data_IF_183155399073
#
_entry.id   IF_183155399073
#
_cell.length_a   1.000
_cell.length_b   1.000
_cell.length_c   1.000
_cell.angle_alpha   90.00
_cell.angle_beta   90.00
_cell.angle_gamma   90.00
#
_symmetry.space_group_name_H-M   'P 1'
#
loop_
_entity.id
_entity.type
_entity.pdbx_description
1 polymer ?
#
# COMPACT_ATOMS: atom_id res chain seq x y z
N UNK A 1 -22.01 1.80 12.69
CA UNK A 1 -21.36 0.95 11.38
C UNK A 1 -19.83 0.33 12.28
N UNK A 2 -19.26 -0.68 12.25
CA UNK A 2 -17.61 -1.28 12.83
C UNK A 2 -16.10 -1.00 11.40
N UNK A 3 -15.76 -0.25 12.26
CA UNK A 3 -14.49 0.36 11.62
C UNK A 3 -13.44 -0.56 12.16
N UNK A 4 -12.29 -0.86 11.08
CA UNK A 4 -10.75 -1.64 11.36
C UNK A 4 -10.15 -0.82 10.79
N UNK A 5 -8.99 -0.53 11.90
CA UNK A 5 -7.93 0.26 11.61
C UNK A 5 -7.08 0.47 11.75
N UNK A 6 -5.66 0.26 11.27
CA UNK A 6 -4.30 0.49 11.83
C UNK A 6 -3.74 2.18 12.76
N UNK A 7 -3.64 2.04 13.74
CA UNK A 7 -2.96 3.41 14.46
C UNK A 7 -1.69 3.43 14.60
N UNK A 8 -0.49 3.72 14.04
CA UNK A 8 0.94 3.81 13.91
C UNK A 8 1.38 5.10 14.78
N UNK A 9 1.83 4.78 15.66
CA UNK A 9 2.59 5.53 16.81
C UNK A 9 4.06 5.50 17.03
N UNK A 10 4.93 6.41 16.98
CA UNK A 10 6.46 5.96 17.46
C UNK A 10 6.67 5.83 18.77
N UNK A 11 7.54 4.77 18.94
CA UNK A 11 8.48 4.53 19.95
C UNK A 11 9.42 5.27 20.41
N UNK A 12 9.95 5.84 21.68
CA UNK A 12 11.01 6.00 22.47
C UNK A 12 11.85 5.35 23.13
N UNK A 13 12.25 4.25 22.89
CA UNK A 13 12.75 3.41 23.89
C UNK A 13 13.99 3.63 24.22
N UNK A 14 14.45 3.23 25.64
CA UNK A 14 15.96 4.04 25.76
C UNK A 14 17.08 2.90 25.73
N UNK A 15 17.70 2.91 26.49
CA UNK A 15 18.80 1.46 25.84
C UNK A 15 18.55 0.29 26.65
N UNK A 16 18.46 -0.10 27.84
CA UNK A 16 17.22 -1.01 28.01
C UNK A 16 16.35 -1.70 27.42
N UNK A 17 15.40 -0.81 27.16
CA UNK A 17 14.22 -1.34 26.25
C UNK A 17 14.59 -1.32 24.58
N UNK A 18 15.88 -0.92 24.12
CA UNK A 18 15.93 -1.33 22.89
C UNK A 18 16.69 -2.11 23.01
N UNK A 19 17.19 -3.21 24.12
CA UNK A 19 18.07 -4.51 24.13
C UNK A 19 16.90 -5.01 24.33
N UNK A 20 15.72 -5.20 24.83
CA UNK A 20 14.66 -5.83 24.99
C UNK A 20 13.87 -5.98 23.58
N UNK A 21 13.74 -4.96 22.70
CA UNK A 21 12.94 -4.89 21.40
C UNK A 21 13.86 -6.05 20.54
N UNK A 22 15.22 -5.68 20.62
CA UNK A 22 15.92 -6.38 19.63
C UNK A 22 16.00 -8.04 19.94
N UNK A 23 16.31 -8.40 21.31
CA UNK A 23 16.10 -9.43 21.20
C UNK A 23 14.55 -10.36 21.18
N UNK A 24 13.73 -9.61 21.16
CA UNK A 24 12.33 -10.42 20.49
C UNK A 24 12.75 -10.38 18.88
N UNK A 25 13.05 -9.01 18.10
CA UNK A 25 12.94 -9.16 16.99
C UNK A 25 14.02 -10.43 16.69
N UNK A 26 15.18 -10.74 17.30
CA UNK A 26 16.17 -11.79 17.19
C UNK A 26 15.53 -13.10 17.33
N UNK A 27 14.74 -13.69 18.58
CA UNK A 27 14.29 -14.41 18.61
C UNK A 27 13.07 -14.97 17.75
N UNK A 28 12.23 -13.97 17.53
CA UNK A 28 10.95 -13.96 16.16
C UNK A 28 11.88 -14.56 14.72
N UNK A 29 12.98 -14.45 14.70
CA UNK A 29 13.90 -14.23 13.25
C UNK A 29 14.21 -15.78 13.21
N UNK A 30 15.36 -16.25 14.42
CA UNK A 30 15.18 -17.65 15.05
C UNK A 30 14.24 -18.40 14.94
N UNK A 31 13.16 -18.37 15.40
CA UNK A 31 12.14 -18.81 15.15
C UNK A 31 11.47 -19.30 13.91
N UNK A 32 11.97 -18.48 12.94
CA UNK A 32 11.02 -18.37 11.33
C UNK A 32 11.92 -19.18 10.90
N UNK A 33 13.30 -18.64 11.10
CA UNK A 33 14.56 -20.08 10.35
C UNK A 33 14.22 -20.76 10.67
N UNK A 34 13.94 -21.68 12.15
CA UNK A 34 14.06 -22.88 12.42
C UNK A 34 13.00 -23.16 11.05
N UNK A 35 11.39 -22.79 11.70
CA UNK A 35 10.00 -23.78 11.40
C UNK A 35 10.42 -23.63 9.88
N UNK A 36 10.93 -22.53 9.11
CA UNK A 36 11.17 -22.76 7.99
C UNK A 36 11.93 -23.98 7.47
N UNK A 37 13.18 -24.20 7.90
CA UNK A 37 14.45 -25.02 7.55
C UNK A 37 13.78 -26.87 8.20
N UNK A 38 12.65 -26.77 9.20
CA UNK A 38 12.36 -28.02 9.88
C UNK A 38 11.29 -28.43 8.69
N UNK A 39 10.43 -27.24 7.91
CA UNK A 39 9.64 -27.92 6.71
C UNK A 39 10.21 -27.73 5.66
N UNK A 40 10.93 -27.44 5.43
CA UNK A 40 11.69 -27.98 3.88
C UNK A 40 12.35 -29.27 4.47
N UNK A 41 13.06 -29.77 5.33
CA UNK A 41 13.25 -31.09 5.36
C UNK A 41 12.45 -32.16 5.54
N UNK A 42 11.16 -31.35 6.01
CA UNK A 42 9.79 -32.39 6.28
C UNK A 42 9.27 -32.57 4.84
N UNK A 43 9.43 -31.91 3.93
CA UNK A 43 8.88 -32.25 2.35
C UNK A 43 9.67 -32.74 2.23
N UNK A 44 11.26 -32.11 1.63
CA UNK A 44 12.10 -33.36 1.02
C UNK A 44 12.24 -35.19 1.93
N UNK A 45 12.37 -35.31 2.84
CA UNK A 45 12.10 -36.50 3.30
C UNK A 45 10.31 -36.94 2.62
N UNK A 46 9.90 -36.55 2.55
CA UNK A 46 7.85 -36.53 2.00
C UNK A 46 8.21 -37.20 0.34
N UNK A 47 9.08 -36.38 -0.47
CA UNK A 47 8.98 -35.81 -1.59
C UNK A 47 8.65 -37.38 -2.42
N UNK A 48 9.47 -38.63 -2.14
CA UNK A 48 9.64 -40.14 -2.35
C UNK A 48 8.17 -40.58 -1.87
N UNK A 49 7.46 -40.12 -1.45
CA UNK A 49 6.49 -41.00 -0.60
C UNK A 49 5.24 -40.74 -1.36
N UNK A 50 4.64 -41.89 -1.26
CA UNK A 50 3.11 -41.54 -1.96
C UNK A 50 2.24 -40.59 -1.44
N UNK A 51 1.29 -39.61 -1.90
CA UNK A 51 0.53 -38.28 -1.73
C UNK A 51 0.03 -39.08 -0.37
N UNK A 52 -0.71 -40.60 -0.38
CA UNK A 52 -1.59 -40.89 1.13
C UNK A 52 -1.15 -41.35 2.28
N UNK A 53 0.18 -41.92 1.91
CA UNK A 53 1.18 -41.70 2.97
C UNK A 53 2.38 -40.25 4.08
N UNK A 54 1.95 -39.65 3.00
CA UNK A 54 2.98 -38.24 3.27
C UNK A 54 2.02 -37.91 4.54
N UNK A 55 2.82 -37.58 5.74
CA UNK A 55 2.65 -37.15 7.34
C UNK A 55 3.04 -35.95 7.55
N UNK A 56 2.86 -34.40 7.80
CA UNK A 56 3.32 -33.14 8.11
C UNK A 56 2.73 -33.21 9.44
N UNK A 57 4.02 -32.43 10.14
CA UNK A 57 4.26 -32.23 11.67
C UNK A 57 2.91 -30.81 11.84
N UNK A 58 2.09 -31.53 12.70
CA UNK A 58 0.81 -30.11 12.62
C UNK A 58 1.51 -28.97 13.52
N UNK A 59 0.51 -27.91 13.57
CA UNK A 59 0.98 -26.50 14.55
C UNK A 59 1.23 -26.71 15.71
N UNK A 60 0.99 -28.01 16.29
CA UNK A 60 1.34 -28.15 17.83
C UNK A 60 2.76 -28.65 17.65
N UNK A 61 3.17 -29.65 16.92
CA UNK A 61 4.07 -30.19 17.03
C UNK A 61 5.44 -29.18 16.66
N UNK A 62 4.71 -28.59 15.99
CA UNK A 62 6.16 -27.46 14.91
C UNK A 62 6.45 -26.71 15.97
N UNK A 63 5.36 -26.16 17.05
CA UNK A 63 5.54 -25.08 17.79
C UNK A 63 6.31 -25.50 18.98
N UNK A 64 6.18 -27.04 19.42
CA UNK A 64 7.19 -27.78 20.79
C UNK A 64 8.28 -27.98 19.62
N UNK A 65 9.05 -28.46 18.26
CA UNK A 65 10.02 -28.61 18.09
C UNK A 65 11.15 -27.04 18.25
N UNK A 66 10.18 -25.96 17.82
CA UNK A 66 10.70 -24.72 17.78
C UNK A 66 10.95 -24.24 19.15
N UNK A 67 10.14 -24.50 20.47
CA UNK A 67 10.63 -23.89 21.45
C UNK A 67 11.64 -24.90 22.03
N UNK A 68 11.90 -26.09 22.00
CA UNK A 68 13.23 -26.85 22.15
C UNK A 68 14.36 -26.23 21.70
N UNK A 69 14.11 -26.05 20.57
CA UNK A 69 15.85 -25.62 19.56
C UNK A 69 15.77 -24.23 20.61
N UNK A 70 14.90 -23.33 20.50
CA UNK A 70 14.95 -21.88 20.81
C UNK A 70 15.86 -22.04 22.37
N UNK A 71 14.81 -23.17 23.05
CA UNK A 71 15.40 -23.13 24.82
C UNK A 71 16.77 -24.00 24.94
N UNK A 72 17.01 -25.18 23.61
CA UNK A 72 18.93 -25.64 23.95
C UNK A 72 19.43 -24.82 23.74
N UNK A 73 19.11 -23.71 22.94
CA UNK A 73 20.67 -22.63 22.14
C UNK A 73 20.12 -21.37 23.15
N UNK A 74 19.85 -21.85 24.31
CA UNK A 74 19.45 -20.56 25.51
C UNK A 74 18.83 -18.77 25.06
N UNK A 75 18.26 -19.15 24.34
CA UNK A 75 17.25 -18.00 23.39
C UNK A 75 16.13 -17.73 24.45
N UNK A 76 15.62 -17.02 25.00
CA UNK A 76 14.72 -16.49 25.65
C UNK A 76 13.83 -16.00 24.73
N UNK A 77 12.44 -16.57 24.76
CA UNK A 77 11.27 -15.71 24.28
C UNK A 77 10.29 -15.80 24.61
N UNK A 78 9.47 -14.96 23.79
CA UNK A 78 7.32 -14.83 24.52
C UNK A 78 7.20 -16.28 22.96
N UNK A 79 5.78 -16.42 24.15
CA UNK A 79 5.50 -17.56 23.62
C UNK A 79 4.52 -17.10 22.34
N UNK A 80 3.66 -15.79 22.62
CA UNK A 80 3.06 -15.48 21.34
C UNK A 80 3.45 -15.05 19.77
N UNK A 81 4.41 -14.57 20.57
CA UNK A 81 5.62 -13.76 19.29
C UNK A 81 6.14 -15.24 18.15
N UNK A 82 6.20 -16.76 19.11
CA UNK A 82 6.39 -17.61 18.04
C UNK A 82 5.35 -18.02 17.90
N UNK A 83 4.27 -18.09 18.23
CA UNK A 83 2.80 -18.81 17.40
C UNK A 83 2.58 -17.55 16.35
N UNK A 84 2.65 -16.19 16.71
CA UNK A 84 2.41 -15.41 15.53
C UNK A 84 3.73 -15.57 14.23
N UNK A 85 4.61 -16.01 14.37
CA UNK A 85 5.40 -16.26 13.04
C UNK A 85 4.89 -17.53 12.78
N UNK A 86 4.84 -18.78 13.43
CA UNK A 86 4.27 -19.69 12.94
C UNK A 86 3.14 -19.65 11.88
N UNK A 87 1.81 -19.04 12.47
CA UNK A 87 0.51 -18.35 11.74
C UNK A 87 1.21 -17.51 10.50
N UNK A 88 2.03 -16.70 10.64
CA UNK A 88 2.69 -15.72 9.64
C UNK A 88 3.75 -16.73 8.37
N UNK A 89 4.22 -18.38 8.80
CA UNK A 89 4.84 -19.25 7.89
C UNK A 89 3.70 -19.77 7.11
N UNK A 90 2.82 -20.28 7.86
CA UNK A 90 1.61 -21.02 7.64
C UNK A 90 1.00 -20.50 6.25
N UNK A 91 0.36 -18.74 6.77
CA UNK A 91 -0.28 -18.17 5.72
C UNK A 91 0.77 -17.99 4.22
N UNK A 92 2.05 -17.77 4.64
CA UNK A 92 2.74 -17.51 3.67
C UNK A 92 3.38 -18.94 3.01
N UNK A 93 2.88 -20.14 3.19
CA UNK A 93 3.68 -21.39 2.68
C UNK A 93 2.00 -21.57 1.46
N UNK A 94 0.93 -21.53 2.69
CA UNK A 94 -0.32 -21.44 1.91
C UNK A 94 -0.21 -20.45 0.27
N UNK A 95 0.05 -19.45 0.91
CA UNK A 95 -0.31 -18.28 -0.51
C UNK A 95 0.62 -18.89 -1.70
N UNK A 96 2.25 -19.51 -1.44
CA UNK A 96 2.68 -19.77 -2.11
C UNK A 96 2.33 -21.41 -2.98
N UNK A 97 1.53 -21.92 -2.39
CA UNK A 97 1.42 -22.89 -2.92
C UNK A 97 0.04 -22.73 -4.13
N UNK A 98 -0.54 -21.79 -3.49
CA UNK A 98 -2.01 -21.60 -3.81
C UNK A 98 -1.69 -20.95 -5.31
N UNK A 99 -0.36 -20.21 -5.02
CA UNK A 99 0.31 -18.68 -6.82
C UNK A 99 1.22 -18.71 -6.84
N UNK A 100 1.80 -19.93 -6.54
CA UNK A 100 2.83 -20.76 -7.39
C UNK A 100 3.04 -20.56 -9.30
N UNK A 101 1.75 -20.92 -9.48
CA UNK A 101 2.02 -20.79 -10.82
C UNK A 101 2.12 -19.21 -11.59
N UNK A 102 1.42 -18.03 -10.56
CA UNK A 102 1.55 -16.38 -10.80
C UNK A 102 2.73 -16.05 -10.35
N UNK A 103 3.53 -17.11 -10.55
CA UNK A 103 5.31 -16.43 -10.11
C UNK A 103 5.73 -16.36 -8.61
N UNK A 104 4.57 -16.78 -7.45
CA UNK A 104 5.03 -16.52 -6.08
C UNK A 104 5.71 -17.25 -5.50
N UNK A 105 7.39 -16.49 -4.58
CA UNK A 105 7.98 -17.59 -4.70
C UNK A 105 8.12 -18.18 -3.63
N UNK A 106 8.55 -19.11 -2.94
CA UNK A 106 9.17 -19.87 -1.90
C UNK A 106 9.62 -18.70 -0.56
N UNK A 107 9.27 -19.15 0.71
CA UNK A 107 9.45 -18.20 1.69
C UNK A 107 10.86 -18.23 1.74
N UNK A 108 11.34 -16.61 2.37
CA UNK A 108 13.07 -16.92 2.56
C UNK A 108 13.25 -16.97 3.58
N UNK A 109 14.58 -17.73 4.31
CA UNK A 109 15.46 -17.19 5.50
C UNK A 109 15.74 -15.78 5.91
N UNK A 110 15.36 -15.34 7.14
CA UNK A 110 15.12 -14.15 7.53
C UNK A 110 16.85 -14.02 8.30
N UNK A 111 16.97 -12.93 8.00
CA UNK A 111 18.34 -11.61 8.84
C UNK A 111 17.94 -11.32 9.82
N UNK A 112 18.90 -12.07 11.15
CA UNK A 112 18.87 -11.01 12.29
C UNK A 112 19.67 -9.38 12.42
N UNK A 113 20.84 -9.61 11.42
CA UNK A 113 21.46 -8.27 11.29
C UNK A 113 20.70 -6.92 10.64
N UNK A 114 19.57 -7.50 9.83
CA UNK A 114 18.87 -6.46 8.80
C UNK A 114 18.11 -5.34 10.04
N UNK A 115 18.50 -3.79 9.40
CA UNK A 115 18.27 -2.79 10.30
C UNK A 115 16.24 -2.81 10.60
N UNK A 116 15.72 -3.34 9.12
CA UNK A 116 13.89 -3.23 9.05
C UNK A 116 13.63 -4.95 10.05
N UNK A 117 13.17 -4.72 10.93
CA UNK A 117 12.81 -5.61 12.03
C UNK A 117 11.40 -5.35 12.35
N UNK A 118 10.13 -6.68 12.62
CA UNK A 118 9.11 -6.55 13.53
C UNK A 118 9.13 -8.27 13.69
N UNK A 119 8.28 -7.60 15.38
CA UNK A 119 7.39 -8.43 15.80
C UNK A 119 5.92 -8.47 16.31
N UNK A 120 5.06 -9.64 16.26
CA UNK A 120 3.56 -9.12 16.85
C UNK A 120 3.43 -9.08 18.43
N UNK A 121 2.46 -7.87 18.63
CA UNK A 121 2.10 -7.89 20.40
C UNK A 121 0.48 -8.37 20.30
N UNK A 122 0.00 -9.20 21.00
CA UNK A 122 -1.20 -9.76 21.40
C UNK A 122 -1.43 -8.72 22.90
N UNK A 123 -3.36 -9.00 22.57
CA UNK A 123 -4.28 -8.71 23.87
C UNK A 123 -3.22 -7.91 25.43
N UNK A 124 -2.88 -9.80 25.78
CA UNK A 124 -2.35 -9.93 27.32
C UNK A 124 -1.48 -9.21 27.72
N UNK A 125 -0.37 -8.71 26.45
CA UNK A 125 1.05 -7.84 26.90
C UNK A 125 0.84 -6.47 26.66
N UNK A 126 -0.32 -6.32 26.45
CA UNK A 126 -0.38 -4.46 25.76
C UNK A 126 -1.27 -3.81 26.37
N UNK A 127 -1.24 -2.88 27.29
CA UNK A 127 -1.93 -1.61 27.78
C UNK A 127 -1.28 -0.50 27.28
N UNK A 128 -2.13 0.84 27.36
CA UNK A 128 -1.64 2.46 27.00
C UNK A 128 -1.94 3.39 27.54
N UNK A 129 -1.35 4.20 28.18
CA UNK A 129 -1.98 5.41 28.34
C UNK A 129 -1.39 6.67 27.72
N UNK A 130 -1.96 8.03 27.54
CA UNK A 130 -1.44 8.95 27.24
C UNK A 130 -0.08 9.18 26.73
N UNK A 131 1.02 9.04 28.02
CA UNK A 131 1.96 8.94 27.94
C UNK A 131 3.20 7.85 27.17
N UNK A 132 2.89 6.78 27.87
CA UNK A 132 3.29 5.16 27.71
C UNK A 132 2.61 4.37 27.15
N UNK A 133 3.18 3.12 26.29
CA UNK A 133 2.72 1.89 25.56
C UNK A 133 3.64 0.87 26.40
N UNK A 134 2.65 -0.26 27.27
CA UNK A 134 3.31 -0.85 28.13
C UNK A 134 3.52 -2.38 27.10
N UNK A 135 4.33 -2.67 26.85
CA UNK A 135 4.88 -3.89 25.57
C UNK A 135 5.79 -5.11 26.54
N UNK A 136 5.42 -5.92 26.85
CA UNK A 136 5.93 -7.18 27.76
C UNK A 136 6.29 -6.54 29.17
N UNK A 137 5.56 -6.21 30.26
CA UNK A 137 5.83 -5.34 31.30
C UNK A 137 6.56 -4.36 31.12
N UNK A 138 7.21 -3.88 29.96
CA UNK A 138 8.18 -2.15 29.81
C UNK A 138 7.12 -1.27 28.94
N UNK A 139 7.05 0.15 30.48
CA UNK A 139 6.42 1.46 29.73
C UNK A 139 7.37 2.02 28.87
N UNK A 140 7.41 1.87 27.12
CA UNK A 140 7.97 2.75 26.81
C UNK A 140 7.29 4.15 26.55
N UNK A 141 7.95 5.31 26.36
CA UNK A 141 6.97 6.69 26.01
C UNK A 141 7.23 6.59 24.38
N UNK A 142 6.00 7.20 24.31
CA UNK A 142 5.22 6.64 22.66
C UNK A 142 4.76 8.28 22.28
N UNK A 143 4.52 8.68 21.12
CA UNK A 143 4.13 9.74 20.61
C UNK A 143 2.24 9.44 20.75
N UNK A 144 1.46 10.20 20.97
CA UNK A 144 0.36 9.30 21.21
C UNK A 144 -0.29 11.16 20.47
N UNK A 145 0.26 11.25 19.33
CA UNK A 145 -0.44 12.41 18.37
C UNK A 145 -1.57 12.00 18.06
N UNK A 146 -2.48 11.22 17.90
CA UNK A 146 -4.25 10.66 17.61
C UNK A 146 -4.44 9.86 18.95
N UNK A 147 -5.71 10.62 19.30
CA UNK A 147 -6.22 9.46 19.93
C UNK A 147 -6.98 8.41 19.71
N UNK A 148 -7.11 7.06 20.83
CA UNK A 148 -7.42 6.33 20.70
C UNK A 148 -9.35 6.45 20.83
N UNK A 149 -10.27 5.86 19.70
CA UNK A 149 -11.42 5.64 20.82
C UNK A 149 -11.65 5.10 21.90
N UNK A 150 -12.85 5.54 22.93
CA UNK A 150 -12.73 5.01 24.25
C UNK A 150 -13.60 3.36 24.18
N UNK A 151 -14.03 3.29 22.97
CA UNK A 151 -14.65 2.08 22.64
C UNK A 151 -14.14 1.14 22.18
N UNK A 152 -12.80 1.47 21.54
CA UNK A 152 -11.77 0.40 20.74
C UNK A 152 -11.31 -0.83 21.21
N UNK A 153 -11.33 -1.66 20.21
CA UNK A 153 -11.37 -3.14 20.80
C UNK A 153 -9.72 -3.46 19.82
N UNK A 154 -8.91 -3.53 21.02
CA UNK A 154 -7.98 -3.56 20.45
C UNK A 154 -7.32 -5.42 20.06
N UNK A 155 -7.16 -5.53 18.52
CA UNK A 155 -7.08 -7.17 17.75
C UNK A 155 -5.58 -7.38 18.24
N UNK A 156 -4.51 -6.28 18.68
CA UNK A 156 -3.31 -7.12 18.30
C UNK A 156 -2.96 -5.90 17.79
N UNK A 157 -0.98 -6.02 17.24
CA UNK A 157 -0.03 -4.78 16.72
C UNK A 157 1.25 -5.79 16.70
N UNK A 158 1.65 -4.62 15.13
CA UNK A 158 3.36 -4.73 15.45
C UNK A 158 3.68 -3.87 15.74
N UNK A 159 5.25 -4.60 16.48
CA UNK A 159 5.94 -4.01 16.87
C UNK A 159 7.37 -3.87 15.71
N UNK A 160 7.80 -2.60 15.41
CA UNK A 160 8.81 -2.57 14.17
C UNK A 160 9.98 -1.52 14.19
N UNK A 161 11.16 -1.94 13.76
CA UNK A 161 12.46 -1.09 14.16
C UNK A 161 11.85 -1.02 12.02
N UNK A 162 12.31 0.36 12.15
CA UNK A 162 11.78 1.17 10.47
C UNK A 162 13.36 0.97 9.95
N UNK A 163 13.49 1.22 8.45
CA UNK A 163 14.99 1.25 7.77
C UNK A 163 15.99 2.29 8.09
N UNK A 164 15.15 3.27 9.00
CA UNK A 164 16.12 4.77 9.63
C UNK A 164 16.15 4.89 10.65
N UNK A 165 16.54 3.74 11.44
CA UNK A 165 16.60 2.72 12.79
C UNK A 165 15.56 3.32 13.42
N UNK A 166 14.33 4.08 13.28
CA UNK A 166 13.46 4.47 14.48
C UNK A 166 12.54 3.74 14.95
N UNK A 167 11.53 3.49 15.79
CA UNK A 167 10.23 2.24 16.52
C UNK A 167 9.54 2.85 16.11
N UNK A 168 8.59 1.88 16.16
CA UNK A 168 7.36 2.38 15.81
C UNK A 168 6.32 1.00 16.79
N UNK A 169 4.94 1.23 16.78
CA UNK A 169 4.20 0.37 16.98
C UNK A 169 2.49 0.93 16.29
N UNK A 170 2.32 -0.32 15.36
CA UNK A 170 0.72 -0.43 14.86
C UNK A 170 -0.12 -1.05 15.42
N UNK A 171 -0.48 -0.25 16.49
CA UNK A 171 -1.69 -1.23 16.60
C UNK A 171 -2.96 -1.07 15.46
N UNK A 172 -3.72 -2.75 16.13
CA UNK A 172 -5.20 -2.89 14.97
C UNK A 172 -6.41 -2.91 16.08
N UNK A 173 -7.04 -1.79 15.66
CA UNK A 173 -8.34 -1.19 16.46
C UNK A 173 -9.14 -1.75 15.87
N UNK A 174 -10.41 -2.06 16.12
CA UNK A 174 -12.03 -1.84 15.78
C UNK A 174 -12.67 -1.33 16.85
N UNK A 175 -13.47 -0.17 16.39
CA UNK A 175 -14.30 0.53 16.63
C UNK A 175 -15.66 0.78 16.17
N UNK A 176 -16.86 1.34 16.73
CA UNK A 176 -17.80 1.75 16.36
C UNK A 176 -18.02 2.97 15.79
N UNK A 177 -18.14 3.62 15.41
CA UNK A 177 -17.91 4.77 14.43
C UNK A 177 -19.71 4.93 13.76
N UNK A 178 -20.29 6.35 14.76
CA UNK A 178 -21.33 7.12 14.02
C UNK A 178 -21.23 8.00 13.05
N UNK A 179 -21.88 8.30 12.25
CA UNK A 179 -21.48 9.13 10.45
C UNK A 179 -22.15 10.51 10.74
N UNK A 180 -21.41 11.49 10.53
CA UNK A 180 -21.69 12.58 10.45
C UNK A 180 -22.17 12.84 9.24
N UNK A 181 -23.64 12.78 8.64
CA UNK A 181 -23.81 12.72 7.07
C UNK A 181 -23.75 14.12 6.70
N UNK A 182 -22.52 14.30 6.26
CA UNK A 182 -22.04 15.55 6.03
C UNK A 182 -22.68 15.85 4.23
N UNK A 183 -24.02 15.31 3.72
CA UNK A 183 -24.10 15.24 2.47
C UNK A 183 -23.71 17.36 1.58
N UNK A 184 -22.90 16.96 0.56
CA UNK A 184 -23.03 18.12 -0.51
C UNK A 184 -23.82 18.28 -1.62
N UNK A 185 -24.18 17.39 -1.30
CA UNK A 185 -24.66 16.98 -3.01
C UNK A 185 -24.19 16.76 -4.42
N UNK A 186 -22.84 17.35 -4.41
CA UNK A 186 -21.86 17.30 -5.13
C UNK A 186 -21.16 16.08 -5.59
N UNK A 187 -20.67 15.82 -6.59
CA UNK A 187 -19.79 14.99 -7.54
C UNK A 187 -18.68 15.32 -8.01
N UNK A 188 -17.71 14.56 -7.97
CA UNK A 188 -16.81 14.47 -9.07
C UNK A 188 -16.21 13.60 -9.74
N UNK A 189 -15.25 13.86 -11.02
CA UNK A 189 -14.83 12.84 -11.78
C UNK A 189 -13.34 13.08 -11.81
N UNK A 190 -12.29 12.44 -11.57
CA UNK A 190 -10.65 12.50 -11.24
C UNK A 190 -9.80 12.04 -12.15
N UNK A 191 -9.48 12.59 -13.17
CA UNK A 191 -8.28 12.37 -14.07
C UNK A 191 -6.99 12.56 -13.10
N UNK A 192 -6.08 11.22 -13.09
CA UNK A 192 -4.86 11.13 -12.50
C UNK A 192 -3.83 10.90 -13.40
N UNK A 193 -2.98 12.33 -13.48
CA UNK A 193 -1.84 12.73 -14.38
C UNK A 193 -0.90 12.80 -13.25
N UNK A 194 0.39 12.62 -13.84
CA UNK A 194 1.55 12.51 -13.35
C UNK A 194 2.03 13.87 -12.36
N UNK A 195 1.77 15.24 -12.74
CA UNK A 195 2.22 15.80 -12.35
C UNK A 195 1.09 17.32 -11.60
N UNK A 196 -0.44 16.75 -12.62
CA UNK A 196 -1.82 17.40 -11.50
C UNK A 196 -2.65 15.81 -11.52
N UNK A 197 -3.83 16.19 -10.53
CA UNK A 197 -4.96 15.81 -11.03
C UNK A 197 -5.84 17.09 -11.42
N UNK A 198 -6.68 16.36 -12.27
CA UNK A 198 -7.74 17.40 -12.75
C UNK A 198 -9.01 16.79 -12.15
N UNK A 199 -9.97 17.23 -11.91
CA UNK A 199 -10.98 17.67 -11.16
C UNK A 199 -12.47 18.29 -12.16
N UNK A 200 -13.11 17.62 -12.27
CA UNK A 200 -14.46 18.19 -12.76
C UNK A 200 -15.60 17.68 -11.89
N UNK A 201 -17.01 19.06 -11.29
CA UNK A 201 -17.32 18.08 -10.57
C UNK A 201 -19.08 19.08 -11.18
N UNK A 202 -20.15 18.25 -10.26
CA UNK A 202 -21.56 18.72 -11.03
C UNK A 202 -22.05 20.03 -10.89
N UNK A 203 -21.06 20.80 -9.87
CA UNK A 203 -21.46 22.71 -9.65
C UNK A 203 -20.38 23.69 -10.79
N UNK A 204 -20.56 22.27 -11.99
CA UNK A 204 -19.16 23.23 -13.28
C UNK A 204 -17.94 23.91 -12.81
N UNK A 205 -17.36 23.41 -11.51
CA UNK A 205 -16.36 23.79 -11.17
C UNK A 205 -14.96 22.54 -12.02
N UNK A 206 -14.29 22.93 -12.51
CA UNK A 206 -13.18 22.34 -13.46
C UNK A 206 -11.68 22.89 -12.81
N UNK A 207 -10.72 22.28 -11.98
CA UNK A 207 -9.78 22.68 -11.43
C UNK A 207 -8.55 21.47 -11.66
N UNK A 208 -7.50 22.06 -11.43
CA UNK A 208 -6.59 21.29 -11.37
C UNK A 208 -5.50 21.03 -9.54
N UNK A 209 -5.43 19.97 -9.03
CA UNK A 209 -4.53 19.84 -8.12
C UNK A 209 -3.29 19.67 -8.56
N UNK A 210 -2.23 20.24 -7.68
CA UNK A 210 -1.38 20.00 -8.40
C UNK A 210 -0.31 19.36 -7.71
N UNK A 211 0.51 18.28 -8.43
CA UNK A 211 1.09 17.49 -7.43
C UNK A 211 2.89 17.45 -6.99
N UNK A 212 3.41 18.23 -6.17
CA UNK A 212 4.51 18.72 -5.91
C UNK A 212 5.64 17.04 -6.66
N UNK A 213 6.51 18.01 -8.10
CA UNK A 213 7.50 17.11 -8.15
C UNK A 213 8.65 16.51 -7.25
N UNK A 214 8.85 15.50 -5.86
CA UNK A 214 9.95 15.20 -4.80
C UNK A 214 10.90 15.15 -6.16
N UNK A 215 11.08 14.84 -7.70
CA UNK A 215 12.06 14.66 -8.07
C UNK A 215 13.24 15.30 -7.92
N UNK A 216 12.76 16.65 -8.25
CA UNK A 216 13.86 17.80 -8.21
C UNK A 216 14.11 18.10 -6.68
N UNK A 217 12.92 17.76 -5.77
CA UNK A 217 13.47 18.22 -3.93
C UNK A 217 15.39 18.10 -3.74
N UNK A 218 15.49 18.69 -3.05
CA UNK A 218 16.81 18.98 -2.12
C UNK A 218 17.36 17.47 -1.33
N UNK A 219 16.08 17.07 -1.23
CA UNK A 219 16.21 15.16 -0.58
C UNK A 219 16.74 14.08 -1.32
N UNK A 220 15.57 14.76 -2.84
CA UNK A 220 16.36 13.40 -4.25
C UNK A 220 17.37 13.87 -4.77
N UNK A 221 18.35 14.89 -4.59
CA UNK A 221 19.12 14.95 -4.62
C UNK A 221 20.45 14.41 -3.94
N UNK A 222 19.90 14.53 -2.92
CA UNK A 222 21.16 14.06 -1.55
C UNK A 222 21.17 12.28 -1.29
N UNK A 223 19.49 11.68 -1.90
CA UNK A 223 18.97 10.55 -2.27
C UNK A 223 20.45 9.97 -3.04
N UNK A 224 20.34 10.68 -4.59
CA UNK A 224 21.04 10.05 -5.51
C UNK A 224 22.71 9.90 -5.20
N UNK A 225 22.89 11.20 -4.35
CA UNK A 225 24.76 11.33 -4.48
C UNK A 225 24.71 9.95 -3.44
N UNK A 226 23.49 9.60 -2.46
CA UNK A 226 24.54 8.74 -1.03
C UNK A 226 23.91 7.52 -2.40
N UNK A 227 22.78 7.55 -3.20
CA UNK A 227 23.05 6.06 -3.88
C UNK A 227 23.99 5.25 -4.39
N UNK A 228 24.63 6.42 -5.22
CA UNK A 228 25.83 6.24 -5.81
C UNK A 228 27.11 5.81 -5.20
N UNK A 229 27.23 6.31 -4.03
CA UNK A 229 28.33 6.17 -3.11
C UNK A 229 28.33 4.87 -2.21
N UNK A 230 26.68 4.48 -2.50
CA UNK A 230 26.51 2.82 -1.73
C UNK A 230 26.65 1.96 -2.66
N UNK A 231 25.79 2.31 -4.39
CA UNK A 231 26.41 0.95 -5.38
C UNK A 231 28.02 1.20 -5.49
N UNK A 232 29.04 1.94 -5.67
CA UNK A 232 30.18 1.88 -5.26
C UNK A 232 31.07 1.07 -3.95
N UNK A 233 30.40 0.96 -3.10
CA UNK A 233 31.12 0.22 -2.01
C UNK A 233 30.56 -1.06 -1.89
N UNK A 234 29.32 -1.16 -2.66
CA UNK A 234 28.95 -2.84 -2.64
C UNK A 234 29.30 -3.47 -3.77
N UNK A 235 29.56 -2.61 -5.05
CA UNK A 235 30.50 -3.36 -6.04
C UNK A 235 32.06 -3.50 -5.58
N UNK A 236 32.28 -2.79 -4.49
CA UNK A 236 33.77 -3.83 -3.91
C UNK A 236 33.92 -4.36 -3.01
N UNK A 237 32.10 -4.83 -2.59
CA UNK A 237 32.12 -5.82 -1.58
C UNK A 237 32.10 -5.66 -0.57
N UNK A 238 32.13 -3.78 0.20
CA UNK A 238 32.60 -3.19 1.28
C UNK A 238 31.64 -3.09 1.74
N UNK A 239 31.36 -3.80 3.16
CA UNK A 239 30.09 -3.43 4.55
C UNK A 239 30.63 -3.60 5.38
N UNK A 240 31.74 -2.47 5.84
CA UNK A 240 32.36 -1.51 6.52
C UNK A 240 31.36 -1.06 7.78
N UNK A 241 31.34 -0.31 8.58
CA UNK A 241 30.84 0.66 9.86
C UNK A 241 30.37 1.87 9.08
N UNK A 242 31.54 2.34 8.09
CA UNK A 242 31.27 3.05 7.77
C UNK A 242 29.51 3.36 6.31
N UNK A 243 29.57 2.01 5.85
CA UNK A 243 28.82 1.92 4.72
C UNK A 243 27.24 1.55 5.31
N UNK A 244 27.26 1.34 6.40
CA UNK A 244 26.37 0.84 7.43
C UNK A 244 25.73 2.30 7.53
N UNK A 245 26.52 3.42 8.19
CA UNK A 245 26.14 4.86 8.47
C UNK A 245 26.18 5.61 7.63
N UNK A 246 26.54 5.24 5.82
CA UNK A 246 25.73 6.20 4.93
C UNK A 246 24.35 5.13 4.32
N UNK A 247 24.10 3.92 4.30
CA UNK A 247 22.89 3.14 4.27
C UNK A 247 22.02 4.12 5.05
N UNK A 248 22.11 3.98 6.82
CA UNK A 248 20.99 4.77 7.70
C UNK A 248 21.02 6.40 7.15
N UNK A 249 21.82 6.78 6.51
CA UNK A 249 21.46 8.18 6.29
C UNK A 249 20.64 8.40 4.69
N UNK A 250 20.95 7.88 4.09
CA UNK A 250 19.95 7.42 2.82
C UNK A 250 18.64 6.63 2.70
N UNK A 251 18.24 5.99 4.59
CA UNK A 251 17.44 5.19 4.86
C UNK A 251 16.36 6.14 5.32
N UNK A 252 17.39 7.41 6.24
CA UNK A 252 16.44 8.51 7.04
C UNK A 252 16.08 9.63 5.35
N UNK A 253 16.44 10.16 4.66
CA UNK A 253 16.24 10.94 3.82
C UNK A 253 15.01 10.14 3.04
N UNK A 254 15.32 8.94 2.36
CA UNK A 254 13.80 7.93 2.11
C UNK A 254 13.08 8.04 2.49
N UNK A 255 12.88 7.87 3.91
CA UNK A 255 11.60 8.55 4.92
C UNK A 255 11.30 9.69 4.89
N UNK A 256 11.71 10.83 4.87
CA UNK A 256 11.71 12.47 4.48
C UNK A 256 10.57 12.53 3.50
N UNK A 257 11.46 12.13 2.41
CA UNK A 257 10.79 11.60 0.80
C UNK A 257 9.14 11.20 1.23
N UNK A 258 9.31 10.20 1.41
CA UNK A 258 8.07 9.48 1.86
C UNK A 258 7.00 10.30 2.48
N UNK A 259 7.00 10.70 3.28
CA UNK A 259 6.66 11.25 4.67
C UNK A 259 5.77 12.64 4.21
N UNK A 260 6.81 13.39 3.61
CA UNK A 260 6.17 14.24 2.19
C UNK A 260 5.26 14.22 1.55
N UNK A 261 4.93 12.92 0.68
CA UNK A 261 4.34 12.52 0.16
C UNK A 261 2.99 12.26 0.44
N UNK A 262 2.95 10.76 1.98
CA UNK A 262 1.96 10.88 2.34
C UNK A 262 1.21 12.16 2.43
N UNK A 263 2.17 12.95 3.60
CA UNK A 263 1.20 14.67 3.66
C UNK A 263 0.43 15.11 2.83
N UNK A 264 0.88 15.15 1.53
CA UNK A 264 0.05 15.64 0.68
C UNK A 264 -0.95 14.62 -0.25
N UNK A 265 -0.78 13.57 -0.25
CA UNK A 265 -2.00 12.20 0.15
C UNK A 265 -3.18 12.86 0.65
N UNK A 266 -2.58 13.06 2.10
CA UNK A 266 -3.79 13.07 2.92
C UNK A 266 -4.04 13.94 2.91
N UNK A 267 -3.58 15.22 2.70
CA UNK A 267 -4.19 16.47 2.14
C UNK A 267 -5.50 16.59 0.99
N UNK A 268 -4.98 15.84 0.12
CA UNK A 268 -5.34 15.83 -1.16
C UNK A 268 -6.74 14.86 -1.09
N UNK A 269 -6.48 13.99 -0.26
CA UNK A 269 -8.00 12.75 -0.17
C UNK A 269 -8.42 13.82 0.62
N UNK A 270 -8.20 14.03 1.75
CA UNK A 270 -9.25 14.74 2.86
C UNK A 270 -10.14 15.83 2.14
N UNK A 271 -9.70 16.68 1.18
CA UNK A 271 -10.42 18.39 0.38
C UNK A 271 -11.25 17.12 -0.36
N UNK A 272 -11.27 16.16 -0.90
CA UNK A 272 -12.05 15.63 -1.92
C UNK A 272 -12.49 14.80 -1.20
N UNK A 273 -12.76 14.64 -0.30
CA UNK A 273 -14.10 13.80 0.26
C UNK A 273 -14.52 14.54 1.41
N UNK A 274 -14.32 15.51 1.91
CA UNK A 274 -14.88 16.56 2.41
C UNK A 274 -16.02 17.79 1.60
N UNK A 275 -15.08 17.70 0.20
CA UNK A 275 -16.40 18.14 -0.44
C UNK A 275 -17.39 17.68 -2.02
N UNK A 276 -16.82 16.04 -1.65
CA UNK A 276 -17.34 15.06 -2.72
C UNK A 276 -18.32 14.35 -2.39
N UNK A 277 -19.63 13.98 -2.29
CA UNK A 277 -20.04 13.24 -2.07
C UNK A 277 -19.77 11.41 -2.86
N UNK A 278 -19.78 11.94 -3.87
CA UNK A 278 -19.60 10.36 -5.33
C UNK A 278 -18.24 10.92 -5.70
N UNK A 279 -16.89 10.44 -5.84
CA UNK A 279 -15.95 10.59 -6.41
C UNK A 279 -15.50 9.25 -7.37
N UNK A 280 -15.25 9.73 -8.71
CA UNK A 280 -15.46 9.05 -10.22
C UNK A 280 -13.90 8.69 -10.43
N UNK A 281 -13.47 7.87 -10.78
CA UNK A 281 -12.19 7.86 -10.92
C UNK A 281 -11.65 6.60 -12.10
N UNK A 282 -10.92 6.23 -12.84
CA UNK A 282 -10.45 5.35 -13.71
C UNK A 282 -9.69 4.38 -12.73
N UNK A 283 -9.78 3.25 -13.07
CA UNK A 283 -9.43 2.02 -12.41
C UNK A 283 -8.00 1.61 -13.60
N UNK A 284 -6.89 2.05 -13.10
CA UNK A 284 -5.88 2.17 -13.33
C UNK A 284 -4.89 0.86 -12.84
N UNK A 285 -4.41 0.41 -14.39
CA UNK A 285 -4.28 -0.90 -14.42
C UNK A 285 -2.10 -0.51 -14.30
N UNK A 286 -1.69 0.16 -13.46
CA UNK A 286 -0.35 0.38 -13.20
C UNK A 286 0.77 -0.71 -13.33
N UNK A 287 0.76 -1.85 -13.55
CA UNK A 287 1.02 -3.08 -13.88
C UNK A 287 2.07 -3.05 -15.41
N UNK A 288 0.42 -3.12 -16.24
CA UNK A 288 0.09 -2.30 -17.49
C UNK A 288 0.73 -1.23 -18.05
N UNK A 289 0.56 -0.51 -17.43
CA UNK A 289 1.16 1.02 -17.72
C UNK A 289 2.44 1.07 -17.61
N UNK A 290 3.28 0.70 -16.78
CA UNK A 290 4.83 0.05 -16.59
C UNK A 290 5.18 -1.05 -17.61
N UNK A 291 4.81 -1.52 -18.31
CA UNK A 291 5.18 -2.84 -19.17
C UNK A 291 5.22 -2.06 -20.68
N UNK A 292 4.33 -0.93 -20.67
CA UNK A 292 4.09 -0.41 -22.39
C UNK A 292 5.02 0.94 -22.51
N UNK A 293 5.64 1.43 -21.45
CA UNK A 293 6.43 2.54 -21.30
C UNK A 293 8.51 2.32 -20.94
N UNK A 294 8.92 3.91 -21.89
CA UNK A 294 9.78 3.83 -21.68
C UNK A 294 10.53 4.23 -19.75
N UNK A 295 11.46 3.68 -19.55
CA UNK A 295 12.56 3.37 -18.31
C UNK A 295 11.99 4.84 -17.62
N UNK A 296 12.70 6.03 -18.26
CA UNK A 296 12.29 7.26 -17.29
C UNK A 296 10.64 7.58 -17.30
N UNK A 297 9.76 6.93 -17.96
CA UNK A 297 8.47 7.36 -17.35
C UNK A 297 7.40 6.18 -16.11
N UNK A 298 8.51 5.01 -16.61
CA UNK A 298 8.03 3.95 -15.62
C UNK A 298 8.72 4.30 -14.03
N UNK A 299 9.70 5.26 -14.14
CA UNK A 299 10.18 6.04 -12.68
C UNK A 299 9.03 7.13 -12.33
N UNK A 300 8.44 7.78 -12.66
CA UNK A 300 7.72 8.97 -12.69
C UNK A 300 6.53 8.47 -12.17
N UNK A 301 5.71 7.22 -12.76
CA UNK A 301 4.31 6.44 -12.34
C UNK A 301 4.55 6.20 -11.57
N UNK A 302 5.95 5.27 -10.85
CA UNK A 302 6.62 4.82 -9.97
C UNK A 302 6.41 5.99 -8.62
N UNK A 303 7.25 6.80 -8.63
CA UNK A 303 7.29 8.30 -7.83
C UNK A 303 5.97 8.69 -7.49
N UNK A 304 4.71 8.43 -8.38
CA UNK A 304 3.66 9.04 -7.72
C UNK A 304 2.83 8.67 -6.99
N UNK A 305 2.97 6.98 -6.95
CA UNK A 305 2.37 6.17 -5.80
C UNK A 305 1.05 6.43 -5.85
N UNK A 306 0.29 5.86 -7.48
CA UNK A 306 -0.97 6.42 -7.19
C UNK A 306 -2.04 5.65 -6.22
N UNK A 307 -1.80 4.35 -6.69
CA UNK A 307 -2.49 3.15 -5.30
C UNK A 307 -2.35 3.44 -3.78
N UNK A 308 -1.31 4.63 -3.53
CA UNK A 308 -2.13 5.14 -2.08
C UNK A 308 -2.43 6.11 -2.16
N UNK A 309 -2.73 6.77 -2.95
CA UNK A 309 -3.91 8.16 -3.37
C UNK A 309 -5.35 7.35 -3.41
N UNK A 310 -5.21 6.30 -3.64
CA UNK A 310 -6.51 5.73 -4.41
C UNK A 310 -6.71 5.09 -3.08
N UNK A 311 -5.90 4.62 -2.45
CA UNK A 311 -6.02 3.93 -0.78
C UNK A 311 -6.75 4.64 0.23
N UNK A 312 -6.16 5.90 -0.06
CA UNK A 312 -6.76 6.85 1.17
C UNK A 312 -7.78 7.72 0.88
N UNK A 313 -8.42 7.75 -0.53
CA UNK A 313 -9.41 8.19 -0.80
C UNK A 313 -10.82 6.69 -0.37
N UNK A 314 -10.55 5.77 -0.93
CA UNK A 314 -11.03 4.55 -0.45
C UNK A 314 -11.62 4.07 1.40
N UNK A 315 -10.75 4.29 1.82
CA UNK A 315 -11.04 4.11 3.62
C UNK A 315 -11.61 5.63 4.09
N UNK A 316 -11.86 6.99 3.56
CA UNK A 316 -11.88 8.19 4.15
C UNK A 316 -13.02 8.19 3.53
N UNK A 317 -13.28 8.11 2.07
CA UNK A 317 -14.78 8.04 1.90
C UNK A 317 -15.86 7.02 3.06
N UNK A 318 -15.35 5.67 2.55
CA UNK A 318 -16.04 5.07 4.11
C UNK A 318 -16.17 5.43 5.06
N UNK A 319 -15.00 6.14 5.43
CA UNK A 319 -15.11 6.67 6.85
C UNK A 319 -16.37 7.82 7.33
N UNK A 320 -16.67 8.31 5.97
CA UNK A 320 -17.50 9.96 5.58
C UNK A 320 -18.99 9.40 5.31
N UNK A 321 -19.09 8.06 5.04
CA UNK A 321 -20.29 7.43 3.81
C UNK A 321 -20.41 8.01 2.76
N UNK A 322 -19.19 8.18 2.04
CA UNK A 322 -18.85 9.02 0.73
C UNK A 322 -19.05 7.71 -0.38
N UNK A 323 -19.14 7.97 -1.37
CA UNK A 323 -19.04 6.87 -3.25
C UNK A 323 -17.92 6.94 -3.20
N UNK A 324 -17.03 6.13 -3.51
CA UNK A 324 -15.65 6.07 -4.51
C UNK A 324 -16.03 4.74 -5.72
N UNK A 325 -16.02 5.81 -7.24
CA UNK A 325 -16.26 4.26 -7.94
C UNK A 325 -15.12 4.41 -8.89
N UNK A 326 -15.09 3.28 -9.21
CA UNK A 326 -14.23 3.51 -10.41
C UNK A 326 -14.49 2.56 -11.60
N UNK A 327 -14.38 3.12 -12.63
CA UNK A 327 -14.68 2.75 -14.34
C UNK A 327 -13.82 2.96 -15.18
N UNK A 328 -14.19 1.91 -15.64
CA UNK A 328 -13.22 1.47 -17.30
C UNK A 328 -12.59 2.62 -18.01
N UNK A 329 -11.13 2.93 -18.31
CA UNK A 329 -10.14 3.89 -18.63
C UNK A 329 -11.08 3.94 -20.09
N UNK A 330 -11.68 3.41 -21.06
CA UNK A 330 -11.56 2.77 -22.36
C UNK A 330 -12.40 4.31 -22.79
N UNK A 331 -11.65 4.86 -23.86
CA UNK A 331 -12.00 6.04 -24.38
C UNK A 331 -12.12 7.74 -23.52
N UNK A 332 -12.10 7.65 -22.54
CA UNK A 332 -12.60 8.92 -21.39
C UNK A 332 -11.37 9.82 -22.62
N UNK A 333 -10.00 9.67 -22.49
CA UNK A 333 -9.39 11.01 -23.01
C UNK A 333 -9.53 11.17 -24.66
N UNK A 334 -10.29 10.20 -25.25
CA UNK A 334 -10.17 10.64 -26.71
C UNK A 334 -12.27 11.45 -27.27
N UNK A 335 -12.61 11.05 -26.35
CA UNK A 335 -14.29 11.38 -26.42
C UNK A 335 -14.31 12.69 -25.91
N UNK A 336 -15.05 13.20 -27.09
CA UNK A 336 -15.36 14.65 -26.65
C UNK A 336 -16.91 14.61 -25.75
N UNK A 337 -16.26 15.70 -24.53
CA UNK A 337 -17.53 15.65 -24.02
C UNK A 337 -18.86 16.01 -24.17
N UNK A 338 -18.53 17.57 -24.88
CA UNK A 338 -19.61 18.29 -25.63
C UNK A 338 -20.38 17.71 -26.42
N UNK A 339 -20.03 16.66 -27.42
CA UNK A 339 -20.95 15.98 -28.54
C UNK A 339 -20.56 14.38 -28.59
N UNK A 340 -19.53 14.09 -28.17
CA UNK A 340 -19.97 12.81 -27.79
C UNK A 340 -18.54 12.23 -28.88
N UNK A 341 -18.09 12.35 -29.54
CA UNK A 341 -17.17 12.25 -30.85
C UNK A 341 -16.07 11.25 -29.95
N UNK A 342 -16.07 10.00 -30.88
CA UNK A 342 -14.46 9.68 -30.41
C UNK A 342 -13.58 9.50 -31.21
N UNK A 343 -12.10 10.01 -31.10
CA UNK A 343 -11.40 9.91 -31.73
C UNK A 343 -9.75 10.21 -31.14
N UNK A 344 -9.32 9.33 -31.78
CA UNK A 344 -7.40 9.08 -31.07
C UNK A 344 -6.82 10.74 -31.72
N UNK A 345 -7.54 11.85 -32.88
CA UNK A 345 -7.35 12.67 -33.05
C UNK A 345 -7.67 14.23 -32.62
N UNK A 346 -8.66 13.69 -31.28
CA UNK A 346 -9.52 14.68 -30.37
C UNK A 346 -8.71 15.41 -29.99
N UNK A 347 -7.32 14.47 -29.74
CA UNK A 347 -6.24 15.16 -28.49
C UNK A 347 -5.05 15.43 -29.31
N UNK A 348 -4.50 16.70 -29.43
CA UNK A 348 -3.95 17.18 -30.13
C UNK A 348 -2.25 16.82 -29.67
N UNK A 349 -2.32 17.50 -27.81
CA UNK A 349 -1.37 17.04 -27.17
C UNK A 349 -1.78 16.45 -25.95
N UNK A 350 -0.51 16.78 -24.87
CA UNK A 350 -1.01 16.18 -23.32
C UNK A 350 -1.96 16.77 -22.61
N UNK A 351 -2.07 18.36 -23.56
CA UNK A 351 -2.95 19.46 -22.46
C UNK A 351 -3.89 19.88 -23.67
N UNK A 352 -3.72 19.79 -24.85
CA UNK A 352 -4.51 20.22 -25.85
C UNK A 352 -5.64 19.19 -26.65
N UNK A 353 -6.81 19.46 -26.09
CA UNK A 353 -8.08 19.19 -26.80
C UNK A 353 -8.77 20.03 -27.66
N UNK A 354 -9.29 18.99 -29.48
CA UNK A 354 -9.83 19.52 -29.86
C UNK A 354 -10.92 18.46 -30.77
N UNK A 355 -11.83 19.03 -30.55
CA UNK A 355 -13.06 17.53 -31.07
C UNK A 355 -13.07 17.89 -33.32
N UNK A 356 -12.87 17.02 -33.52
CA UNK A 356 -13.14 17.31 -35.05
C UNK A 356 -14.28 17.74 -35.44
N UNK A 357 -15.35 16.73 -35.03
CA UNK A 357 -16.41 16.96 -35.72
C UNK A 357 -17.14 18.34 -34.65
N UNK A 358 -17.00 19.02 -34.09
CA UNK A 358 -18.11 20.16 -33.21
C UNK A 358 -16.73 21.23 -32.80
N UNK A 359 -15.58 21.28 -33.15
CA UNK A 359 -14.75 21.82 -33.13
C UNK A 359 -14.68 23.24 -31.54
N UNK A 360 -15.17 21.47 -30.39
CA UNK A 360 -14.85 22.27 -29.40
C UNK A 360 -13.57 22.22 -28.62
N UNK A 361 -12.89 23.13 -28.31
CA UNK A 361 -11.90 22.82 -27.49
C UNK A 361 -11.84 23.40 -26.31
N UNK A 362 -10.66 22.37 -25.56
CA UNK A 362 -10.93 22.97 -24.20
C UNK A 362 -9.50 22.01 -23.58
N UNK A 363 -8.66 21.87 -22.30
CA UNK A 363 -7.97 21.02 -21.75
C UNK A 363 -7.85 20.09 -21.76
N UNK A 364 -7.06 19.01 -22.58
CA UNK A 364 -7.52 17.30 -22.77
C UNK A 364 -7.62 16.98 -21.21
N UNK A 365 -6.83 17.21 -20.15
CA UNK A 365 -6.92 16.53 -18.69
C UNK A 365 -8.69 17.29 -18.22
N UNK A 366 -9.30 18.40 -18.41
CA UNK A 366 -10.34 18.82 -18.10
C UNK A 366 -11.58 18.24 -18.87
N UNK A 367 -11.48 17.67 -19.54
CA UNK A 367 -12.17 17.06 -20.84
C UNK A 367 -12.33 15.58 -20.34
N UNK A 368 -11.30 15.00 -20.10
CA UNK A 368 -11.11 13.81 -19.31
C UNK A 368 -11.77 13.81 -18.39
N UNK A 369 -11.53 14.20 -17.23
CA UNK A 369 -12.12 14.61 -16.24
C UNK A 369 -13.53 14.51 -16.12
N UNK A 370 -14.39 15.29 -16.56
CA UNK A 370 -15.36 15.48 -17.39
C UNK A 370 -16.03 14.34 -17.82
N UNK A 371 -15.83 13.45 -18.67
CA UNK A 371 -15.84 12.33 -19.41
C UNK A 371 -15.97 11.09 -18.28
N UNK A 372 -15.02 11.24 -17.04
CA UNK A 372 -14.88 10.26 -16.15
C UNK A 372 -16.26 10.86 -14.78
N UNK A 373 -16.54 11.82 -14.98
CA UNK A 373 -17.81 12.14 -14.37
C UNK A 373 -18.93 11.47 -14.78
N UNK A 374 -18.99 11.91 -15.83
CA UNK A 374 -20.50 11.97 -16.47
C UNK A 374 -20.70 10.15 -17.39
N UNK A 375 -19.90 9.19 -16.84
CA UNK A 375 -19.45 8.03 -17.47
C UNK A 375 -20.97 7.47 -17.46
N UNK A 376 -21.68 7.82 -16.90
CA UNK A 376 -22.74 6.25 -16.74
C UNK A 376 -23.55 6.91 -17.97
N UNK A 377 -23.81 8.52 -18.15
CA UNK A 377 -24.68 8.67 -19.08
C UNK A 377 -23.86 8.59 -20.50
N UNK A 378 -22.84 8.56 -21.14
CA UNK A 378 -22.15 8.24 -22.12
C UNK A 378 -22.28 6.88 -22.62
N UNK A 379 -21.67 6.09 -21.23
CA UNK A 379 -21.53 4.47 -21.69
C UNK A 379 -22.63 3.88 -21.66
N UNK A 380 -23.93 4.64 -21.26
CA UNK A 380 -25.67 3.73 -21.63
C UNK A 380 -25.52 3.77 -22.76
N UNK A 381 -25.37 5.29 -23.59
CA UNK A 381 -25.55 5.49 -25.23
C UNK A 381 -24.83 4.96 -25.57
N UNK A 382 -23.29 4.21 -25.50
CA UNK A 382 -22.44 3.36 -26.62
C UNK A 382 -23.52 2.11 -26.23
N UNK A 383 -23.59 1.63 -25.11
CA UNK A 383 -24.17 -0.22 -24.83
C UNK A 383 -25.56 -0.07 -25.91
N UNK A 384 -26.16 0.90 -26.16
CA UNK A 384 -27.57 1.03 -26.78
C UNK A 384 -26.71 0.97 -28.30
N UNK A 385 -26.28 1.96 -28.39
CA UNK A 385 -25.41 1.82 -30.03
C UNK A 385 -25.12 0.29 -30.38
N UNK A 386 -24.19 0.07 -29.72
CA UNK A 386 -23.77 -1.44 -30.11
C UNK A 386 -24.88 -2.54 -29.92
N UNK A 387 -26.04 -2.77 -29.25
CA UNK A 387 -26.94 -3.35 -28.98
C UNK A 387 -27.35 -3.32 -30.98
N UNK A 388 -28.03 -1.83 -31.06
CA UNK A 388 -28.57 -1.83 -32.08
C UNK A 388 -27.62 -1.79 -33.25
N UNK A 389 -26.29 -1.90 -33.49
CA UNK A 389 -25.36 -2.37 -34.79
C UNK A 389 -25.74 -4.05 -34.61
N UNK A 390 -25.76 -4.16 -33.68
CA UNK A 390 -25.31 -5.78 -33.67
C UNK A 390 -26.88 -6.69 -34.29
N UNK A 391 -28.21 -6.19 -33.83
CA UNK A 391 -29.13 -6.56 -34.50
C UNK A 391 -29.14 -6.06 -35.64
N UNK A 392 -28.87 -5.23 -36.04
CA UNK A 392 -29.07 -4.92 -37.50
C UNK A 392 -28.11 -5.67 -38.60
N UNK A 393 -26.98 -5.70 -38.01
CA UNK A 393 -25.78 -7.00 -38.50
C UNK A 393 -26.58 -8.14 -38.25
N UNK A 394 -27.12 -8.54 -37.61
CA UNK A 394 -28.01 -10.43 -37.76
C UNK A 394 -28.95 -10.07 -38.35
N UNK A 395 -29.85 -9.19 -39.64
CA UNK A 395 -30.91 -8.59 -40.63
C UNK A 395 -30.38 -8.87 -41.41
N UNK A 396 -29.28 -8.84 -41.88
CA UNK A 396 -29.29 -9.07 -43.63
C UNK A 396 -28.81 -10.34 -44.16
N UNK A 397 -29.95 -10.39 -44.65
CA UNK A 397 -29.93 -11.94 -45.26
C UNK A 397 -29.27 -12.45 -46.28
N UNK A 398 -28.32 -13.42 -46.31
CA UNK A 398 -27.61 -14.29 -47.28
C UNK A 398 -27.61 -13.76 -48.86
#
# INVERSE_FOLDING_TARGET
MQIHRNYKYRLYPNKKQIDLLNHHFFSSNQAWNFMLDFKIKELNNQDSLDKKDRKYTNFKGLYLHTTADLKSRGIIYNSGVIQDKMRSLDATLKLYYTKKSEGQGFPKFRTSTGIEQSFVIRNQATYWTSSHLKIFKSPIKWDFHRPIPDNAKFNGGVVKRESDGKYYVILNLTFDKEYQDLHTGIECGLDLNVKNIAISSTDDISRFISLTDFSKSKYSSQFRKLQTQLSRRYLKKNFSKNTKRLQLKQNKIQRKIKNKKEEQFHKISNDLTNNFDRITIEKLDIKKMKESQKTHLNRLISDVSWNSVIQKLKYKSEMKNKIIREIDPAFTSQRCFKCGNISKNNRKSQSDFSCLNCKHTENADINASLNILWYDKWSLEQTTLISIWKSESLSIPA
#
